data_IF_471632797701
#
_entry.id   IF_471632797701
#
_cell.length_a   1.000
_cell.length_b   1.000
_cell.length_c   1.000
_cell.angle_alpha   90.00
_cell.angle_beta   90.00
_cell.angle_gamma   90.00
#
_symmetry.space_group_name_H-M   'P 1'
#
loop_
_entity.id
_entity.type
_entity.pdbx_description
1 polymer ?
#
# COMPACT_ATOMS: atom_id res chain seq x y z
N UNK A 1 -88.81 -7.28 -14.69
CA UNK A 1 -88.08 -8.15 -16.24
C UNK A 1 -87.74 -6.88 -16.76
N UNK A 2 -86.18 -7.00 -16.30
CA UNK A 2 -85.38 -5.87 -16.91
C UNK A 2 -83.75 -6.34 -17.49
N UNK A 3 -83.93 -6.40 -18.49
CA UNK A 3 -82.02 -6.66 -18.98
C UNK A 3 -81.50 -4.65 -18.77
N UNK A 4 -80.56 -4.63 -18.25
CA UNK A 4 -79.32 -5.08 -19.71
C UNK A 4 -77.62 -5.16 -18.94
N UNK A 5 -76.74 -5.95 -20.23
CA UNK A 5 -75.43 -5.55 -19.95
C UNK A 5 -74.67 -5.18 -18.72
N UNK A 6 -73.28 -6.03 -18.65
CA UNK A 6 -72.20 -5.41 -19.08
C UNK A 6 -70.57 -6.44 -18.71
N UNK A 7 -70.27 -6.53 -19.86
CA UNK A 7 -68.30 -6.48 -19.88
C UNK A 7 -67.58 -7.64 -19.01
N UNK A 8 -67.14 -9.03 -20.02
CA UNK A 8 -65.96 -9.82 -20.07
C UNK A 8 -64.98 -8.53 -20.03
N UNK A 9 -63.84 -8.50 -18.60
CA UNK A 9 -62.73 -8.26 -18.73
C UNK A 9 -61.70 -9.21 -19.28
N UNK A 10 -61.29 -9.34 -20.43
CA UNK A 10 -59.90 -9.93 -20.77
C UNK A 10 -58.92 -8.61 -20.19
N UNK A 11 -58.35 -9.49 -19.23
CA UNK A 11 -56.78 -9.10 -18.16
C UNK A 11 -55.50 -9.41 -19.60
N UNK A 12 -55.44 -8.35 -20.14
CA UNK A 12 -54.43 -8.62 -20.85
C UNK A 12 -53.32 -8.37 -19.98
N UNK A 13 -52.72 -9.99 -19.96
CA UNK A 13 -51.47 -10.29 -18.83
C UNK A 13 -49.85 -9.72 -20.25
N UNK A 14 -49.79 -8.20 -19.98
CA UNK A 14 -48.62 -7.64 -20.61
C UNK A 14 -47.82 -7.58 -20.07
N UNK A 15 -46.63 -8.39 -20.20
CA UNK A 15 -45.81 -9.28 -19.90
C UNK A 15 -44.54 -8.58 -18.61
N UNK A 16 -44.25 -9.00 -17.39
CA UNK A 16 -43.35 -8.67 -16.31
C UNK A 16 -41.79 -8.91 -17.13
N UNK A 17 -41.70 -9.16 -18.52
CA UNK A 17 -40.14 -9.60 -19.16
C UNK A 17 -39.24 -8.27 -19.73
N UNK A 18 -39.96 -7.25 -19.47
CA UNK A 18 -38.84 -5.90 -19.66
C UNK A 18 -38.15 -6.00 -18.61
N UNK A 19 -37.89 -6.46 -17.34
CA UNK A 19 -36.42 -6.21 -17.37
C UNK A 19 -35.06 -7.29 -17.12
N UNK A 20 -35.50 -8.20 -17.50
CA UNK A 20 -34.59 -9.17 -17.78
C UNK A 20 -33.58 -8.76 -19.17
N UNK A 21 -33.73 -7.67 -19.91
CA UNK A 21 -32.85 -7.63 -20.84
C UNK A 21 -31.38 -6.99 -20.71
N UNK A 22 -31.60 -6.87 -19.78
CA UNK A 22 -30.11 -5.71 -19.52
C UNK A 22 -29.01 -6.55 -18.90
N UNK A 23 -29.38 -7.57 -17.90
CA UNK A 23 -28.11 -8.55 -16.95
C UNK A 23 -27.51 -9.57 -18.06
N UNK A 24 -27.91 -9.89 -18.94
CA UNK A 24 -27.10 -10.76 -19.83
C UNK A 24 -27.31 -10.36 -21.51
N UNK A 25 -26.19 -10.55 -22.30
CA UNK A 25 -26.53 -10.54 -23.54
C UNK A 25 -28.09 -11.44 -24.23
N UNK A 26 -28.64 -11.25 -24.99
CA UNK A 26 -29.83 -12.04 -25.84
C UNK A 26 -28.85 -13.21 -26.17
N UNK A 27 -29.04 -14.10 -26.10
CA UNK A 27 -28.59 -15.22 -26.27
C UNK A 27 -28.66 -15.78 -27.98
N UNK A 28 -27.29 -16.08 -28.57
CA UNK A 28 -27.59 -16.35 -30.45
C UNK A 28 -27.30 -14.61 -30.63
N UNK A 29 -26.93 -13.81 -30.28
CA UNK A 29 -26.85 -12.06 -30.53
C UNK A 29 -25.47 -12.12 -30.98
N UNK A 30 -25.14 -10.75 -31.88
CA UNK A 30 -24.22 -10.49 -32.04
C UNK A 30 -23.14 -9.68 -30.39
N UNK A 31 -23.95 -9.23 -30.25
CA UNK A 31 -24.15 -8.89 -28.63
C UNK A 31 -23.50 -9.86 -27.81
N UNK A 32 -24.27 -10.77 -27.78
CA UNK A 32 -23.34 -12.49 -26.99
C UNK A 32 -22.01 -12.68 -27.19
N UNK A 33 -22.08 -13.04 -28.17
CA UNK A 33 -20.65 -12.76 -29.17
C UNK A 33 -19.69 -12.02 -28.54
N UNK A 34 -19.83 -10.69 -28.70
CA UNK A 34 -18.87 -10.25 -28.28
C UNK A 34 -18.73 -10.00 -26.77
N UNK A 35 -19.55 -9.97 -26.09
CA UNK A 35 -19.49 -10.41 -24.86
C UNK A 35 -18.69 -11.66 -23.77
N UNK A 36 -18.73 -12.69 -24.57
CA UNK A 36 -17.75 -13.96 -24.20
C UNK A 36 -16.55 -13.91 -24.75
N UNK A 37 -16.27 -13.17 -25.84
CA UNK A 37 -14.79 -13.05 -26.98
C UNK A 37 -14.27 -12.00 -25.41
N UNK A 38 -15.07 -11.05 -25.12
CA UNK A 38 -15.07 -10.05 -23.95
C UNK A 38 -13.98 -10.95 -22.49
N UNK A 39 -14.95 -11.73 -22.20
CA UNK A 39 -14.76 -12.39 -20.85
C UNK A 39 -13.62 -13.38 -21.39
N UNK A 40 -13.20 -13.93 -22.32
CA UNK A 40 -12.12 -14.63 -22.95
C UNK A 40 -10.65 -13.47 -22.40
N UNK A 41 -10.95 -12.72 -23.28
CA UNK A 41 -9.64 -11.07 -23.07
C UNK A 41 -9.29 -11.24 -21.92
N UNK A 42 -10.23 -11.14 -20.85
CA UNK A 42 -10.26 -10.86 -19.41
C UNK A 42 -9.30 -11.60 -18.81
N UNK A 43 -9.89 -13.16 -19.11
CA UNK A 43 -9.21 -14.06 -18.37
C UNK A 43 -7.38 -14.69 -18.73
N UNK A 44 -7.22 -13.79 -20.21
CA UNK A 44 -6.16 -13.82 -20.84
C UNK A 44 -5.11 -12.52 -20.25
N UNK A 45 -5.82 -11.58 -19.45
CA UNK A 45 -5.43 -10.26 -18.71
C UNK A 45 -5.37 -9.51 -20.26
N UNK A 46 -5.67 -9.49 -21.25
CA UNK A 46 -5.79 -8.55 -22.35
C UNK A 46 -7.24 -7.30 -21.99
N UNK A 47 -6.87 -6.58 -20.96
CA UNK A 47 -8.14 -5.42 -20.67
C UNK A 47 -7.95 -4.87 -21.90
N UNK A 48 -7.71 -4.37 -22.43
CA UNK A 48 -7.34 -3.40 -23.62
C UNK A 48 -8.38 -4.03 -24.66
N UNK A 49 -7.97 -5.12 -25.10
CA UNK A 49 -9.42 -6.12 -26.13
C UNK A 49 -10.53 -6.38 -24.94
N UNK A 50 -10.72 -6.50 -24.27
CA UNK A 50 -12.21 -6.77 -23.39
C UNK A 50 -12.44 -5.82 -23.53
N UNK A 51 -12.41 -4.65 -23.07
CA UNK A 51 -13.14 -3.33 -22.92
C UNK A 51 -13.63 -2.63 -24.85
N UNK A 52 -12.71 -3.09 -25.56
CA UNK A 52 -13.24 -3.05 -26.90
C UNK A 52 -14.39 -3.90 -27.43
N UNK A 53 -14.26 -4.98 -26.69
CA UNK A 53 -15.29 -6.02 -27.47
C UNK A 53 -16.69 -6.15 -26.23
N UNK A 54 -16.41 -5.33 -25.03
CA UNK A 54 -17.89 -5.15 -24.54
C UNK A 54 -18.50 -3.96 -25.10
N UNK A 55 -17.48 -2.69 -25.19
CA UNK A 55 -18.29 -1.97 -26.19
C UNK A 55 -18.74 -2.68 -27.49
N UNK A 56 -18.44 -3.33 -28.02
CA UNK A 56 -18.90 -3.45 -29.69
C UNK A 56 -19.97 -4.37 -28.95
N UNK A 57 -20.11 -5.09 -27.63
CA UNK A 57 -21.25 -6.22 -27.24
C UNK A 57 -22.56 -4.77 -26.78
N UNK A 58 -22.25 -3.67 -26.28
CA UNK A 58 -23.32 -2.37 -25.93
C UNK A 58 -23.82 -2.02 -27.39
N UNK A 59 -22.66 -1.53 -28.35
CA UNK A 59 -23.04 -1.12 -29.88
C UNK A 59 -24.00 -2.04 -30.54
N UNK A 60 -24.46 -3.13 -30.67
CA UNK A 60 -25.15 -4.11 -30.86
C UNK A 60 -26.30 -4.64 -29.59
N UNK A 61 -26.50 -4.23 -28.51
CA UNK A 61 -27.14 -4.31 -27.06
C UNK A 61 -27.07 -3.23 -26.08
N UNK A 62 -27.72 -1.79 -26.90
CA UNK A 62 -27.50 -0.89 -25.82
C UNK A 62 -27.85 -0.73 -24.46
N UNK A 63 -28.88 -1.95 -24.27
CA UNK A 63 -29.41 -2.17 -22.90
C UNK A 63 -29.03 -2.85 -21.94
N UNK A 64 -27.73 -3.38 -22.09
CA UNK A 64 -26.91 -4.53 -21.56
C UNK A 64 -25.97 -4.06 -20.71
N UNK A 65 -26.93 -3.80 -19.08
CA UNK A 65 -26.30 -2.60 -18.28
C UNK A 65 -24.68 -3.27 -18.10
N UNK A 66 -24.68 -4.57 -18.08
CA UNK A 66 -24.09 -5.90 -17.56
C UNK A 66 -22.23 -5.49 -18.19
N UNK A 67 -22.51 -4.81 -18.95
CA UNK A 67 -20.92 -4.62 -20.31
C UNK A 67 -20.44 -3.37 -19.68
N UNK A 68 -21.15 -2.27 -18.91
CA UNK A 68 -20.56 -1.01 -18.25
C UNK A 68 -19.94 -1.62 -16.64
N UNK A 69 -20.80 -2.85 -16.13
CA UNK A 69 -20.03 -3.49 -14.59
C UNK A 69 -18.22 -3.86 -15.39
N UNK A 70 -18.70 -5.06 -16.21
CA UNK A 70 -17.13 -5.44 -16.79
C UNK A 70 -16.03 -4.47 -17.64
N UNK A 71 -16.87 -3.44 -18.02
CA UNK A 71 -15.74 -2.29 -18.43
C UNK A 71 -15.12 -2.21 -17.54
N UNK A 72 -15.94 -1.23 -15.89
CA UNK A 72 -15.18 -0.78 -15.21
C UNK A 72 -14.49 -1.70 -14.07
N UNK A 73 -14.70 -2.63 -14.60
CA UNK A 73 -13.77 -3.83 -13.87
C UNK A 73 -12.12 -3.89 -14.50
N UNK A 74 -12.31 -4.05 -15.50
CA UNK A 74 -11.43 -3.81 -16.92
C UNK A 74 -10.13 -2.59 -16.37
N UNK A 75 -11.13 -1.65 -16.48
CA UNK A 75 -10.21 0.06 -15.95
C UNK A 75 -9.90 0.10 -14.68
N UNK A 76 -10.80 -0.98 -13.74
CA UNK A 76 -9.89 -1.10 -12.35
C UNK A 76 -8.50 -1.87 -12.37
N UNK A 77 -8.74 -2.54 -12.98
CA UNK A 77 -7.26 -3.62 -13.07
C UNK A 77 -6.50 -3.32 -13.53
N UNK A 78 -6.56 -2.25 -14.59
CA UNK A 78 -5.68 -0.94 -15.54
C UNK A 78 -4.87 -0.02 -14.94
N UNK A 79 -5.75 0.35 -13.10
CA UNK A 79 -5.86 1.07 -12.37
C UNK A 79 -6.11 2.49 -12.79
N UNK A 80 -7.16 2.38 -13.88
CA UNK A 80 -8.17 3.62 -14.23
C UNK A 80 -9.12 3.91 -13.19
N UNK A 81 -8.82 4.03 -12.14
CA UNK A 81 -10.17 4.05 -11.19
C UNK A 81 -11.00 5.39 -11.23
N UNK A 82 -10.68 6.46 -12.22
CA UNK A 82 -11.95 7.58 -12.61
C UNK A 82 -12.51 6.71 -13.66
N UNK A 83 -12.10 6.09 -14.65
CA UNK A 83 -13.28 5.71 -15.98
C UNK A 83 -13.75 3.97 -14.93
N UNK A 84 -13.36 3.58 -14.33
CA UNK A 84 -14.13 2.70 -13.28
C UNK A 84 -15.10 2.74 -12.80
N UNK A 85 -14.98 4.04 -12.05
CA UNK A 85 -15.94 4.64 -11.34
C UNK A 85 -17.04 4.94 -12.17
N UNK A 86 -16.86 5.88 -13.24
CA UNK A 86 -17.67 6.43 -14.31
C UNK A 86 -18.45 5.00 -15.06
N UNK A 87 -17.93 3.92 -14.74
CA UNK A 87 -18.74 2.81 -15.46
C UNK A 87 -19.57 2.08 -14.65
N UNK A 88 -19.32 1.54 -13.39
CA UNK A 88 -19.65 1.64 -12.30
C UNK A 88 -21.07 2.14 -12.06
N UNK A 89 -21.40 3.76 -12.01
CA UNK A 89 -22.29 4.36 -11.69
C UNK A 89 -23.07 4.10 -12.80
N UNK A 90 -22.71 4.06 -13.98
CA UNK A 90 -23.89 3.80 -14.93
C UNK A 90 -24.79 2.52 -15.27
N UNK A 91 -24.20 1.71 -14.55
CA UNK A 91 -24.65 0.26 -14.09
C UNK A 91 -25.61 0.53 -12.85
N UNK A 92 -25.38 1.19 -11.88
CA UNK A 92 -26.30 1.50 -10.70
C UNK A 92 -27.50 2.70 -11.05
N UNK A 93 -27.09 3.41 -12.10
CA UNK A 93 -27.53 4.55 -12.68
C UNK A 93 -28.75 3.65 -13.57
N UNK A 94 -28.86 2.92 -14.31
CA UNK A 94 -29.52 2.29 -14.73
C UNK A 94 -30.58 0.82 -14.01
N UNK A 95 -29.86 0.29 -12.80
CA UNK A 95 -30.40 -0.93 -11.84
C UNK A 95 -29.35 -0.45 -10.51
N UNK A 96 -29.96 0.40 -9.33
CA UNK A 96 -29.22 0.47 -8.30
C UNK A 96 -29.25 -0.75 -7.42
N UNK A 97 -30.11 -2.09 -7.72
CA UNK A 97 -30.00 -3.43 -7.46
C UNK A 97 -29.39 -4.01 -8.06
N UNK A 98 -28.48 -3.96 -9.06
CA UNK A 98 -27.61 -4.55 -9.72
C UNK A 98 -26.39 -5.43 -8.82
N UNK A 99 -25.96 -5.18 -8.25
CA UNK A 99 -25.15 -5.65 -7.20
C UNK A 99 -24.79 -4.89 -6.61
N UNK A 100 -24.76 -5.59 -4.72
CA UNK A 100 -24.22 -4.95 -3.98
C UNK A 100 -22.51 -4.80 -3.76
N UNK A 101 -21.65 -5.62 -4.65
CA UNK A 101 -19.94 -5.71 -4.66
C UNK A 101 -19.86 -4.47 -5.18
N UNK A 102 -20.45 -3.78 -6.58
CA UNK A 102 -20.36 -2.30 -7.21
C UNK A 102 -20.38 -1.08 -5.64
N UNK A 103 -21.21 -1.25 -5.33
CA UNK A 103 -20.60 -0.06 -3.48
C UNK A 103 -19.52 0.06 -3.24
N UNK A 104 -18.76 -1.69 -3.43
CA UNK A 104 -17.44 -2.02 -2.54
C UNK A 104 -16.67 -1.49 -3.42
N UNK A 105 -16.88 -1.71 -4.51
CA UNK A 105 -15.82 -1.28 -5.93
C UNK A 105 -15.71 0.30 -6.01
N UNK A 106 -16.92 0.71 -6.00
CA UNK A 106 -16.94 2.16 -6.38
C UNK A 106 -16.61 2.86 -5.43
N UNK A 107 -16.42 2.40 -3.56
CA UNK A 107 -15.86 2.76 -2.47
C UNK A 107 -14.52 2.69 -2.81
N UNK A 108 -13.76 1.52 -3.19
CA UNK A 108 -12.36 1.44 -3.38
C UNK A 108 -12.15 2.56 -4.59
N UNK A 109 -12.58 2.56 -5.36
CA UNK A 109 -12.22 3.31 -6.67
C UNK A 109 -12.04 5.15 -6.37
N UNK A 110 -13.07 5.23 -5.45
CA UNK A 110 -12.94 6.57 -4.63
C UNK A 110 -12.23 6.94 -3.78
N UNK A 111 -11.53 6.12 -2.69
CA UNK A 111 -10.93 6.12 -1.95
C UNK A 111 -9.40 5.73 -2.60
N UNK A 112 -9.03 5.01 -3.74
CA UNK A 112 -7.64 5.31 -4.78
C UNK A 112 -7.83 6.41 -5.60
N UNK A 113 -8.74 7.49 -5.72
CA UNK A 113 -8.49 8.54 -6.06
C UNK A 113 -8.44 10.01 -4.80
N UNK A 114 -8.45 9.34 -3.73
CA UNK A 114 -8.21 10.20 -2.68
C UNK A 114 -9.85 10.62 -2.60
N UNK A 115 -10.27 10.50 -2.55
CA UNK A 115 -11.55 11.33 -2.14
C UNK A 115 -12.63 10.48 -1.31
N UNK A 116 -12.06 10.46 0.23
CA UNK A 116 -12.23 9.10 1.23
C UNK A 116 -13.49 9.53 1.62
N UNK A 117 -14.18 10.85 1.80
CA UNK A 117 -15.82 10.65 1.27
C UNK A 117 -17.05 10.38 0.94
N UNK A 118 -16.83 10.23 -0.83
CA UNK A 118 -17.48 9.52 -1.08
C UNK A 118 -16.88 7.99 -0.81
N UNK A 119 -15.77 7.44 -1.02
CA UNK A 119 -15.52 6.20 -0.46
C UNK A 119 -16.03 5.43 0.76
N UNK A 120 -16.25 6.68 1.69
CA UNK A 120 -16.84 6.45 3.04
C UNK A 120 -18.37 6.31 2.62
N UNK A 121 -19.08 7.20 1.40
CA UNK A 121 -20.14 7.09 1.35
C UNK A 121 -20.71 5.56 1.11
N UNK A 122 -19.85 5.04 -0.55
CA UNK A 122 -20.17 4.02 -0.78
C UNK A 122 -19.99 2.77 0.08
N UNK A 123 -18.92 2.64 0.41
CA UNK A 123 -18.39 1.26 1.68
C UNK A 123 -19.54 1.55 2.53
N UNK A 124 -20.32 2.58 3.20
CA UNK A 124 -21.29 2.64 4.26
C UNK A 124 -22.89 2.24 3.34
N UNK A 125 -22.63 2.25 2.07
CA UNK A 125 -24.18 1.42 1.24
C UNK A 125 -24.18 0.81 0.64
N UNK A 126 -22.75 -0.15 0.72
CA UNK A 126 -22.13 -1.51 0.38
C UNK A 126 -22.66 -2.34 1.62
N UNK A 127 -22.60 -1.62 3.43
CA UNK A 127 -22.63 -1.89 4.40
C UNK A 127 -24.56 -2.13 4.90
N UNK A 128 -25.03 -1.04 4.20
CA UNK A 128 -26.51 -0.79 4.93
C UNK A 128 -27.00 -1.81 3.64
N UNK A 129 -26.91 -2.33 2.76
CA UNK A 129 -27.07 -3.45 1.38
C UNK A 129 -27.16 -4.67 2.19
N UNK A 130 -26.26 -4.69 2.96
CA UNK A 130 -26.68 -6.27 3.88
C UNK A 130 -27.49 -6.89 4.42
N UNK A 131 -28.30 -5.60 4.78
CA UNK A 131 -30.04 -5.84 5.24
C UNK A 131 -30.46 -6.44 4.01
N UNK A 132 -30.76 -6.45 2.90
CA UNK A 132 -31.43 -7.09 1.92
C UNK A 132 -30.94 -8.68 1.62
N UNK A 133 -31.91 -9.48 1.19
CA UNK A 133 -32.27 -10.45 0.95
C UNK A 133 -30.96 -10.60 -0.45
N UNK A 134 -30.27 -11.58 -0.59
CA UNK A 134 -29.29 -11.54 -2.01
C UNK A 134 -30.09 -11.59 -2.89
N UNK A 135 -31.24 -12.41 -3.39
CA UNK A 135 -32.37 -12.53 -4.35
C UNK A 135 -32.37 -11.01 -4.56
N UNK A 136 -32.87 -9.97 -3.76
CA UNK A 136 -33.45 -8.55 -4.30
C UNK A 136 -32.56 -8.48 -5.49
N UNK A 137 -31.05 -8.86 -5.14
CA UNK A 137 -30.17 -8.31 -6.44
C UNK A 137 -29.99 -9.46 -7.29
N UNK A 138 -31.18 -9.68 -8.03
CA UNK A 138 -30.92 -11.28 -8.80
C UNK A 138 -29.73 -12.32 -9.12
N UNK A 139 -29.35 -12.33 -10.03
CA UNK A 139 -28.34 -13.15 -10.12
C UNK A 139 -26.95 -13.02 -9.68
N UNK A 140 -26.58 -11.53 -9.01
CA UNK A 140 -25.67 -10.77 -9.15
C UNK A 140 -25.34 -11.07 -7.48
N UNK A 141 -26.04 -10.68 -7.11
CA UNK A 141 -26.76 -11.02 -5.63
C UNK A 141 -26.47 -12.60 -4.81
N UNK A 142 -26.54 -13.33 -5.36
CA UNK A 142 -26.25 -14.90 -5.54
C UNK A 142 -25.10 -15.17 -5.81
N UNK A 143 -24.17 -14.81 -6.97
CA UNK A 143 -23.20 -15.39 -7.79
C UNK A 143 -22.06 -14.59 -7.47
N UNK A 144 -22.58 -13.42 -6.23
CA UNK A 144 -21.32 -12.14 -5.79
C UNK A 144 -21.43 -12.81 -4.53
N UNK A 145 -22.42 -13.48 -4.07
CA UNK A 145 -22.39 -13.86 -2.34
C UNK A 145 -20.74 -14.04 -1.88
N UNK A 146 -20.50 -14.82 -2.35
CA UNK A 146 -18.89 -15.59 -2.01
C UNK A 146 -17.77 -14.52 -1.94
N UNK A 147 -17.86 -13.83 -2.82
CA UNK A 147 -16.83 -12.44 -3.10
C UNK A 147 -17.11 -11.54 -1.82
N UNK A 148 -18.48 -11.03 -1.78
CA UNK A 148 -18.81 -10.47 -0.95
C UNK A 148 -18.82 -10.53 0.88
N UNK A 149 -18.45 -11.69 1.02
CA UNK A 149 -18.11 -11.86 2.55
C UNK A 149 -16.57 -11.63 2.60
N UNK A 150 -16.05 -12.06 1.73
CA UNK A 150 -14.08 -11.41 1.58
C UNK A 150 -14.05 -9.91 1.61
N UNK A 151 -15.22 -8.86 0.92
CA UNK A 151 -15.18 -7.84 1.56
C UNK A 151 -16.02 -7.16 2.51
N UNK A 152 -16.84 -8.20 3.05
CA UNK A 152 -17.49 -7.27 4.43
C UNK A 152 -16.03 -7.63 5.36
N UNK A 153 -14.69 -8.60 5.26
CA UNK A 153 -13.81 -8.97 6.29
C UNK A 153 -12.73 -7.72 6.10
N UNK A 154 -13.06 -6.94 4.93
CA UNK A 154 -11.69 -6.07 4.42
C UNK A 154 -12.80 -4.58 5.29
N UNK A 155 -13.88 -4.50 4.95
CA UNK A 155 -14.65 -3.32 5.19
C UNK A 155 -14.38 -2.50 6.46
N UNK A 156 -14.65 -3.08 7.86
CA UNK A 156 -14.08 -1.88 8.64
C UNK A 156 -12.94 -1.11 8.85
N UNK A 157 -12.00 -2.03 8.43
CA UNK A 157 -10.33 -1.36 7.90
C UNK A 157 -10.58 -0.15 7.07
N UNK A 158 -11.14 -0.53 5.67
CA UNK A 158 -11.74 0.91 4.78
C UNK A 158 -12.47 1.75 5.24
N UNK A 159 -13.22 1.61 6.21
CA UNK A 159 -14.13 2.64 6.67
C UNK A 159 -13.09 3.33 7.92
N UNK A 160 -12.80 2.80 8.27
CA UNK A 160 -11.18 3.50 9.39
C UNK A 160 -10.45 3.99 8.69
N UNK A 161 -10.01 3.35 7.87
CA UNK A 161 -8.74 4.41 6.83
C UNK A 161 -9.52 5.43 6.05
N UNK A 162 -10.70 5.45 5.56
CA UNK A 162 -11.61 6.67 5.41
C UNK A 162 -11.57 8.01 6.49
N UNK A 163 -12.48 7.37 7.77
CA UNK A 163 -12.19 8.29 8.59
C UNK A 163 -10.96 9.05 8.96
N UNK A 164 -9.79 7.72 9.49
CA UNK A 164 -8.34 8.64 9.60
C UNK A 164 -8.30 9.45 8.57
N UNK A 165 -8.32 9.06 7.33
CA UNK A 165 -8.09 10.10 6.12
C UNK A 165 -8.80 11.41 6.00
N UNK A 166 -9.97 11.47 6.43
CA UNK A 166 -11.12 12.61 6.36
C UNK A 166 -10.64 13.21 7.88
N UNK A 167 -10.01 12.79 9.08
CA UNK A 167 -9.74 13.26 10.30
C UNK A 167 -8.47 14.16 10.24
N UNK A 168 -7.73 13.51 9.11
CA UNK A 168 -5.83 13.92 9.45
C UNK A 168 -6.24 14.79 8.40
N UNK A 169 -6.80 15.18 7.00
CA UNK A 169 -6.92 16.25 6.50
C UNK A 169 -7.76 17.17 7.00
N UNK A 170 -8.03 17.63 8.45
CA UNK A 170 -8.65 18.52 8.68
C UNK A 170 -6.87 19.35 9.59
N UNK A 171 -6.12 19.18 9.66
CA UNK A 171 -4.83 19.35 10.25
C UNK A 171 -3.95 19.10 9.36
N UNK A 172 -3.60 18.64 8.39
CA UNK A 172 -3.10 18.92 6.93
C UNK A 172 -3.42 19.71 6.26
N UNK A 173 -2.60 20.39 5.73
CA UNK A 173 -3.12 21.50 4.43
C UNK A 173 -2.84 21.25 2.97
N UNK A 174 -2.81 19.57 2.70
CA UNK A 174 -2.42 19.30 1.99
C UNK A 174 -3.38 19.18 0.82
N UNK A 175 -3.23 19.65 -0.19
CA UNK A 175 -4.80 20.26 -1.22
C UNK A 175 -4.37 19.15 -2.56
N UNK A 176 -3.11 18.63 -2.81
CA UNK A 176 -2.76 17.49 -3.69
C UNK A 176 -2.43 16.21 -3.16
N UNK A 177 -2.75 15.14 -4.07
CA UNK A 177 -1.90 13.99 -3.75
C UNK A 177 -1.25 13.87 -5.40
N UNK A 178 -0.26 13.59 -5.64
CA UNK A 178 0.59 13.49 -6.44
C UNK A 178 1.47 11.78 -6.62
N UNK A 179 0.34 10.96 -7.49
CA UNK A 179 1.43 10.10 -7.95
C UNK A 179 2.46 10.16 -8.61
N UNK A 180 3.57 9.95 -8.12
CA UNK A 180 4.94 9.70 -8.77
C UNK A 180 5.34 9.15 -10.45
N UNK A 181 3.83 8.50 -10.17
CA UNK A 181 3.86 8.07 -11.59
C UNK A 181 4.97 6.70 -11.99
N UNK A 182 4.93 6.33 -13.63
CA UNK A 182 5.57 4.92 -13.89
C UNK A 182 7.11 4.73 -13.93
N UNK A 183 8.07 6.14 -13.27
CA UNK A 183 9.15 6.00 -13.42
C UNK A 183 9.57 5.89 -12.22
N UNK A 184 8.35 6.24 -11.12
CA UNK A 184 9.05 5.85 -9.61
C UNK A 184 8.23 4.45 -9.47
N UNK A 185 6.92 3.91 -9.25
CA UNK A 185 6.05 3.61 -9.41
C UNK A 185 6.17 2.76 -9.80
N UNK A 186 5.98 1.22 -10.01
CA UNK A 186 5.95 -0.45 -10.50
C UNK A 186 4.55 -0.93 -9.76
N UNK A 187 4.36 -2.10 -10.56
CA UNK A 187 3.67 -3.38 -10.27
C UNK A 187 3.67 -3.71 -9.24
N UNK A 188 5.32 -3.79 -8.53
CA UNK A 188 5.41 -4.52 -7.25
C UNK A 188 5.25 -3.56 -6.04
N UNK A 189 5.56 -3.89 -4.68
CA UNK A 189 6.03 -3.02 -3.82
C UNK A 189 6.89 -1.90 -3.64
N UNK A 190 6.35 -0.31 -3.75
CA UNK A 190 7.26 0.70 -3.79
C UNK A 190 7.23 1.28 -2.44
N UNK A 191 8.09 1.41 -1.24
CA UNK A 191 8.21 1.59 -0.26
C UNK A 191 9.10 2.10 0.12
N UNK A 192 8.99 2.75 1.86
CA UNK A 192 10.16 3.64 2.57
C UNK A 192 10.92 4.70 1.69
N UNK A 193 10.12 5.60 0.83
CA UNK A 193 11.13 6.41 0.78
C UNK A 193 11.55 7.77 1.05
N UNK A 194 13.29 7.80 0.41
CA UNK A 194 14.17 8.95 1.11
C UNK A 194 14.64 9.68 0.59
N UNK A 195 14.28 11.07 0.49
CA UNK A 195 14.80 12.28 -0.09
C UNK A 195 15.76 13.19 0.46
N UNK A 196 16.53 13.46 -0.57
CA UNK A 196 17.77 14.35 -0.32
C UNK A 196 17.17 15.47 -0.20
N UNK A 197 18.14 16.53 0.70
CA UNK A 197 17.14 17.71 1.12
C UNK A 197 17.10 18.83 0.03
N UNK A 198 17.35 18.73 -0.62
CA UNK A 198 17.25 19.60 -2.08
C UNK A 198 16.25 18.72 -2.86
N UNK A 199 15.48 17.73 -2.38
CA UNK A 199 14.59 17.18 -3.51
C UNK A 199 14.52 16.68 -4.33
N UNK A 200 16.09 16.41 -5.04
CA UNK A 200 16.37 15.78 -6.65
C UNK A 200 16.18 14.50 -6.37
N UNK A 201 16.64 13.99 -5.35
CA UNK A 201 17.22 12.59 -5.39
C UNK A 201 16.17 11.59 -4.39
N UNK A 202 15.62 10.82 -5.18
CA UNK A 202 14.58 10.06 -4.06
C UNK A 202 15.24 8.45 -4.24
N UNK A 203 15.74 7.95 -2.67
CA UNK A 203 16.19 6.62 -2.56
C UNK A 203 14.48 5.84 -1.85
N UNK A 204 14.65 4.76 -2.82
CA UNK A 204 12.86 3.92 -1.94
C UNK A 204 13.23 1.96 -2.09
N UNK A 205 12.07 1.41 -1.26
CA UNK A 205 12.45 0.17 -1.61
C UNK A 205 11.28 -0.25 -2.37
N UNK A 206 12.45 -1.34 -3.10
CA UNK A 206 11.32 -2.14 -4.04
C UNK A 206 11.48 -3.50 -3.82
N UNK A 207 10.54 -4.25 -3.54
CA UNK A 207 10.41 -5.75 -3.38
C UNK A 207 10.69 -6.50 -5.30
N UNK A 208 11.14 -7.04 -5.54
CA UNK A 208 10.92 -8.31 -6.43
C UNK A 208 10.14 -9.01 -6.26
N UNK A 209 10.18 -10.01 -7.60
CA UNK A 209 8.92 -10.52 -7.56
C UNK A 209 9.75 -11.78 -7.16
N UNK A 210 10.70 -12.90 -6.47
CA UNK A 210 11.18 -13.18 -5.73
C UNK A 210 11.08 -12.98 -4.15
N UNK A 211 10.20 -11.75 -4.22
CA UNK A 211 10.42 -11.51 -2.11
C UNK A 211 11.15 -10.48 -1.50
N UNK A 212 12.70 -10.37 -2.39
CA UNK A 212 13.79 -9.62 -2.48
C UNK A 212 13.64 -8.32 -2.46
N UNK A 213 14.00 -7.16 -1.22
CA UNK A 213 13.38 -6.10 -0.90
C UNK A 213 15.02 -5.64 -1.56
N UNK A 214 14.96 -4.78 -2.55
CA UNK A 214 16.22 -3.87 -3.15
C UNK A 214 16.14 -2.07 -2.85
N UNK A 215 16.96 -1.88 -2.48
CA UNK A 215 17.28 -0.26 -2.75
C UNK A 215 17.34 0.61 -4.13
N UNK A 216 16.41 1.28 -4.61
CA UNK A 216 16.28 1.70 -5.56
C UNK A 216 16.53 3.58 -5.68
N UNK A 217 16.31 4.33 -6.82
CA UNK A 217 17.50 5.26 -6.93
C UNK A 217 16.73 5.46 -8.07
N UNK A 218 15.86 6.98 -7.86
CA UNK A 218 15.07 8.08 -9.17
C UNK A 218 15.36 9.35 -8.83
N UNK A 219 15.81 10.33 -9.92
CA UNK A 219 16.33 11.39 -9.94
C UNK A 219 14.98 12.81 -10.56
N UNK A 220 14.90 13.41 -10.05
CA UNK A 220 14.17 14.68 -10.16
C UNK A 220 14.89 15.30 -11.32
N UNK A 221 14.59 15.40 -12.79
CA UNK A 221 14.99 16.49 -13.60
C UNK A 221 14.00 17.43 -14.67
N UNK A 222 14.55 18.14 -15.16
CA UNK A 222 13.70 19.03 -15.75
C UNK A 222 12.06 19.00 -15.36
N UNK A 223 11.84 18.75 -14.96
CA UNK A 223 9.83 18.73 -14.17
C UNK A 223 9.80 17.25 -14.04
N UNK A 224 10.38 16.48 -13.56
CA UNK A 224 9.72 14.67 -14.26
C UNK A 224 11.21 14.46 -13.15
N UNK A 225 10.57 13.22 -12.84
CA UNK A 225 11.34 11.70 -12.42
C UNK A 225 11.81 11.07 -13.31
N UNK A 226 12.74 10.75 -13.06
CA UNK A 226 13.37 9.63 -14.11
C UNK A 226 12.88 8.18 -13.76
N UNK A 227 13.19 6.77 -14.65
CA UNK A 227 12.88 5.66 -14.93
C UNK A 227 13.71 5.12 -13.28
N UNK A 228 13.27 4.37 -11.82
CA UNK A 228 14.12 3.89 -10.91
C UNK A 228 14.89 2.84 -11.53
N UNK A 229 16.25 3.11 -10.71
CA UNK A 229 16.90 2.40 -10.66
C UNK A 229 17.94 1.52 -9.75
N UNK A 230 18.01 0.40 -10.01
CA UNK A 230 18.73 -0.40 -9.18
C UNK A 230 20.02 -0.45 -8.40
N UNK A 231 20.09 0.34 -7.74
CA UNK A 231 21.24 0.73 -6.97
C UNK A 231 22.62 -0.26 -7.26
N UNK A 232 23.34 0.11 -7.90
CA UNK A 232 24.55 -1.30 -8.46
C UNK A 232 25.75 -1.11 -6.78
N UNK A 233 26.30 -1.74 -6.68
CA UNK A 233 27.21 -2.01 -5.58
C UNK A 233 26.49 -2.52 -3.75
N UNK A 234 25.04 -2.06 -3.69
CA UNK A 234 24.61 -2.21 -2.70
C UNK A 234 23.84 -3.71 -2.65
N UNK A 235 22.76 -3.90 -3.33
CA UNK A 235 21.71 -4.94 -3.69
C UNK A 235 22.76 -6.03 -4.06
N UNK A 236 22.63 -6.94 -3.30
CA UNK A 236 22.75 -8.72 -3.78
C UNK A 236 21.66 -9.43 -3.55
N UNK A 237 22.10 -10.90 -3.42
CA UNK A 237 20.67 -11.96 -3.05
C UNK A 237 20.61 -12.41 -1.69
N UNK A 238 21.42 -11.35 -1.37
CA UNK A 238 21.09 -11.90 0.94
C UNK A 238 20.69 -10.49 1.21
N UNK A 239 19.71 -10.68 1.99
CA UNK A 239 18.80 -9.94 2.67
C UNK A 239 19.61 -8.55 3.15
N UNK A 240 19.43 -7.59 2.19
CA UNK A 240 19.90 -6.21 3.22
C UNK A 240 18.85 -4.83 2.95
N UNK A 241 18.86 -4.15 4.16
CA UNK A 241 17.70 -3.32 4.82
C UNK A 241 17.76 -2.36 5.88
N UNK A 242 16.62 -1.75 6.11
CA UNK A 242 16.56 -1.03 7.65
C UNK A 242 17.69 -0.21 7.22
N UNK A 243 17.59 0.62 6.28
CA UNK A 243 18.74 1.66 5.77
C UNK A 243 18.11 2.87 6.60
N UNK A 244 19.18 3.69 6.99
CA UNK A 244 19.03 5.16 7.16
C UNK A 244 19.71 5.96 6.64
N UNK A 245 19.71 7.50 6.30
CA UNK A 245 20.40 8.37 5.55
C UNK A 245 21.25 9.18 6.38
N UNK A 246 22.27 9.93 6.83
CA UNK A 246 22.37 11.62 6.79
C UNK A 246 21.74 11.90 6.10
N UNK A 247 21.80 13.13 7.16
CA UNK A 247 20.87 14.50 6.76
C UNK A 247 21.71 14.77 5.84
N UNK A 248 23.03 14.86 5.48
CA UNK A 248 23.69 15.60 4.21
C UNK A 248 23.85 15.16 2.62
N UNK A 249 22.66 13.52 2.62
CA UNK A 249 21.90 12.97 1.67
C UNK A 249 23.15 12.50 0.87
N UNK A 250 24.29 11.90 1.22
CA UNK A 250 25.76 10.72 0.95
C UNK A 250 25.66 9.73 1.94
N UNK A 251 25.68 9.57 3.27
CA UNK A 251 26.32 8.84 4.12
C UNK A 251 25.22 7.54 4.26
N UNK A 252 24.82 6.68 3.94
CA UNK A 252 23.60 5.24 4.44
C UNK A 252 25.03 4.67 4.99
N UNK A 253 23.53 4.50 6.51
CA UNK A 253 23.86 3.14 7.18
C UNK A 253 22.94 1.64 6.99
N UNK A 254 22.78 0.85 6.98
CA UNK A 254 22.47 -0.05 6.69
C UNK A 254 22.52 -1.64 7.39
N UNK A 255 21.58 -2.46 7.91
CA UNK A 255 21.87 -3.86 7.94
C UNK A 255 22.40 -4.79 6.95
N UNK A 256 23.40 -5.35 6.49
CA UNK A 256 23.65 -6.68 5.53
C UNK A 256 23.48 -8.03 6.68
N UNK A 257 22.82 -8.85 5.94
CA UNK A 257 22.50 -10.59 6.81
C UNK A 257 23.62 -11.14 5.47
N UNK A 258 23.93 -12.63 6.12
CA UNK A 258 24.56 -13.62 5.44
C UNK A 258 25.74 -13.00 4.12
N UNK A 259 25.87 -11.62 3.97
CA UNK A 259 26.59 -11.02 3.72
C UNK A 259 28.50 -11.68 2.99
N UNK A 260 29.02 -11.64 2.41
CA UNK A 260 30.64 -11.42 2.57
C UNK A 260 30.91 -10.44 3.10
N UNK A 261 31.68 -10.86 4.01
CA UNK A 261 32.33 -9.52 5.04
C UNK A 261 31.39 -9.28 6.73
N UNK A 262 30.86 -9.87 6.76
CA UNK A 262 29.52 -9.77 8.11
C UNK A 262 30.26 -10.73 8.72
N UNK A 263 30.86 -10.20 10.35
CA UNK A 263 31.29 -10.95 11.17
C UNK A 263 30.43 -11.79 12.29
N UNK A 264 29.06 -11.57 12.03
CA UNK A 264 28.07 -11.82 13.21
C UNK A 264 26.43 -12.24 12.16
N UNK A 265 25.39 -12.85 12.67
CA UNK A 265 24.23 -13.16 11.74
C UNK A 265 24.20 -11.77 10.89
N UNK A 266 23.85 -10.38 11.21
CA UNK A 266 23.67 -8.85 10.82
C UNK A 266 24.83 -8.43 11.28
N UNK A 267 25.47 -7.67 10.42
CA UNK A 267 26.20 -6.71 10.64
C UNK A 267 25.89 -4.95 9.82
N UNK A 268 26.26 -3.85 10.62
CA UNK A 268 25.96 -2.77 10.16
C UNK A 268 27.08 -1.87 8.94
N UNK A 269 26.76 -1.76 7.97
CA UNK A 269 27.42 -1.05 6.83
C UNK A 269 27.39 0.44 6.68
N UNK A 270 28.37 0.77 5.99
CA UNK A 270 28.50 2.45 5.96
C UNK A 270 28.18 2.63 4.44
N UNK A 271 27.36 3.35 3.60
CA UNK A 271 27.60 3.41 2.17
C UNK A 271 28.21 4.77 1.84
N UNK A 272 28.58 5.36 0.96
CA UNK A 272 28.40 6.43 0.37
C UNK A 272 27.55 6.17 -1.23
N UNK A 273 26.47 7.28 -0.84
CA UNK A 273 25.86 7.31 -2.39
C UNK A 273 26.03 8.68 -3.04
N UNK A 274 26.48 8.34 -4.02
CA UNK A 274 26.41 9.36 -5.56
C UNK A 274 25.49 8.89 -6.55
N UNK A 275 24.00 9.52 -6.39
CA UNK A 275 22.86 9.29 -7.32
C UNK A 275 23.01 7.42 -7.18
N UNK A 276 23.20 6.96 -8.39
CA UNK A 276 22.84 5.43 -8.44
C UNK A 276 24.51 4.48 -7.98
N UNK A 277 25.18 5.32 -7.77
CA UNK A 277 26.52 4.17 -7.18
C UNK A 277 26.88 4.54 -6.10
N UNK A 278 27.02 3.25 -5.42
CA UNK A 278 27.86 3.49 -3.94
C UNK A 278 29.34 3.44 -4.51
N UNK A 279 29.62 5.12 -4.25
CA UNK A 279 31.34 5.12 -4.37
C UNK A 279 32.26 4.30 -3.46
N UNK A 280 31.87 3.93 -2.23
CA UNK A 280 32.17 3.54 -1.04
C UNK A 280 31.32 2.99 -0.52
N UNK A 281 31.71 1.76 0.23
CA UNK A 281 31.05 0.62 0.76
C UNK A 281 31.96 -0.31 1.91
N UNK A 282 31.70 -0.08 3.26
CA UNK A 282 32.46 -0.61 4.24
C UNK A 282 31.67 -0.97 5.26
N UNK A 283 32.14 -2.52 6.00
CA UNK A 283 31.48 -2.93 7.25
C UNK A 283 32.03 -2.00 8.12
N UNK A 284 31.37 -1.43 9.35
CA UNK A 284 31.44 -0.88 10.17
C UNK A 284 32.94 -1.12 11.37
N UNK A 285 32.82 -2.90 11.41
CA UNK A 285 34.24 -3.50 11.90
C UNK A 285 33.82 -3.19 13.43
N UNK A 286 34.89 -3.76 14.32
CA UNK A 286 34.28 -3.57 16.16
C UNK A 286 34.87 -1.89 16.07
N UNK A 287 34.77 -1.40 16.83
CA UNK A 287 33.48 -1.76 18.15
C UNK A 287 32.17 -2.08 17.59
N UNK A 288 31.17 -1.62 16.91
CA UNK A 288 30.46 -1.66 16.07
C UNK A 288 29.98 -2.88 15.94
N UNK A 289 30.39 -3.38 15.02
CA UNK A 289 29.87 -4.96 14.50
C UNK A 289 31.13 -5.40 15.35
N UNK A 290 30.23 -6.81 15.91
CA UNK A 290 31.06 -7.98 16.46
C UNK A 290 30.25 -9.49 15.87
N UNK A 291 30.46 -10.74 16.71
CA UNK A 291 30.23 -11.77 16.38
C UNK A 291 28.55 -11.70 16.73
N UNK A 292 27.77 -10.98 17.86
CA UNK A 292 26.82 -10.95 17.94
C UNK A 292 25.66 -10.16 16.23
N UNK A 293 24.74 -10.35 16.58
CA UNK A 293 23.73 -9.66 15.58
C UNK A 293 23.54 -7.86 15.93
N UNK A 294 23.97 -7.45 14.72
CA UNK A 294 24.15 -6.35 15.07
C UNK A 294 23.08 -5.45 13.86
N UNK A 295 21.82 -4.58 14.11
CA UNK A 295 20.99 -4.14 12.60
C UNK A 295 20.20 -3.28 13.37
N UNK A 296 19.46 -2.47 12.05
CA UNK A 296 18.45 -1.69 12.40
C UNK A 296 18.80 -0.39 13.16
N UNK A 297 19.95 0.33 12.33
CA UNK A 297 20.74 1.36 12.56
C UNK A 297 19.93 2.64 12.47
N UNK A 298 20.06 3.18 13.06
CA UNK A 298 19.54 5.29 12.87
C UNK A 298 20.62 5.73 13.55
N UNK A 299 20.80 7.25 12.66
CA UNK A 299 21.75 8.24 12.94
C UNK A 299 21.08 9.16 13.16
N UNK A 300 21.77 10.41 13.79
CA UNK A 300 21.76 11.71 13.99
C UNK A 300 21.81 12.47 12.79
N UNK A 301 21.01 13.56 12.53
CA UNK A 301 20.95 14.33 11.51
C UNK A 301 22.40 14.75 11.37
N UNK A 302 22.94 14.92 12.29
CA UNK A 302 24.66 15.45 11.96
C UNK A 302 25.27 14.27 11.55
N UNK A 303 24.76 13.35 11.75
CA UNK A 303 26.01 12.21 11.23
C UNK A 303 26.95 11.74 12.98
N UNK A 304 26.51 12.17 14.04
CA UNK A 304 27.66 12.00 15.38
C UNK A 304 27.42 11.13 15.88
N UNK A 305 26.08 10.13 15.91
CA UNK A 305 25.23 9.57 16.89
C UNK A 305 25.10 8.28 15.89
N UNK A 306 25.21 7.08 16.42
CA UNK A 306 24.93 6.01 15.84
C UNK A 306 23.94 5.10 17.37
N UNK A 307 23.04 4.89 16.89
CA UNK A 307 21.93 3.95 17.53
C UNK A 307 21.71 2.70 16.87
N UNK A 308 21.31 1.63 17.50
CA UNK A 308 21.34 0.32 16.63
C UNK A 308 20.77 -0.64 17.40
N UNK A 309 20.37 -1.94 17.51
CA UNK A 309 19.91 -3.29 18.07
C UNK A 309 20.67 -3.78 17.84
N UNK A 310 21.03 -4.38 19.35
CA UNK A 310 22.00 -5.67 19.08
C UNK A 310 21.93 -6.70 20.61
N UNK A 311 22.55 -7.99 20.10
CA UNK A 311 21.83 -9.20 21.66
C UNK A 311 23.27 -9.18 21.79
N UNK A 312 24.16 -7.83 21.73
CA UNK A 312 25.88 -8.59 22.12
C UNK A 312 25.73 -8.52 23.59
N UNK A 313 26.70 -9.25 24.18
CA UNK A 313 26.98 -9.44 25.82
C UNK A 313 27.20 -7.83 26.58
N UNK A 314 26.51 -7.70 27.56
CA UNK A 314 26.89 -6.36 28.22
C UNK A 314 25.27 -5.68 28.20
N UNK A 315 24.13 -6.33 27.50
CA UNK A 315 22.93 -5.98 27.35
C UNK A 315 21.73 -6.09 28.74
N UNK A 316 20.54 -5.65 28.77
CA UNK A 316 19.78 -6.38 29.77
C UNK A 316 18.76 -7.63 29.54
N UNK A 317 18.52 -7.29 28.20
CA UNK A 317 17.85 -8.50 27.89
C UNK A 317 17.99 -9.42 26.60
N UNK A 318 17.30 -9.68 25.52
CA UNK A 318 17.02 -9.80 24.25
C UNK A 318 17.81 -9.31 23.71
N UNK A 319 17.33 -8.45 22.97
CA UNK A 319 18.01 -7.36 22.22
C UNK A 319 17.96 -5.92 22.51
N UNK A 320 18.90 -5.81 22.62
CA UNK A 320 19.22 -4.25 23.37
C UNK A 320 19.18 -2.96 22.75
N UNK A 321 19.21 -1.57 22.91
CA UNK A 321 19.27 -0.82 22.32
C UNK A 321 20.95 -0.30 22.75
N UNK A 322 22.10 0.05 21.45
CA UNK A 322 23.01 0.94 21.57
C UNK A 322 23.46 2.32 21.19
N UNK A 323 24.05 2.42 21.42
CA UNK A 323 24.81 3.77 21.23
C UNK A 323 26.21 4.03 20.93
N UNK A 324 27.06 4.60 19.56
CA UNK A 324 28.30 4.57 19.27
C UNK A 324 27.93 6.40 18.69
N UNK A 325 29.55 7.20 19.85
CA UNK A 325 29.50 8.45 19.03
C UNK A 325 30.81 8.27 17.95
N UNK A 326 30.55 9.11 16.91
CA UNK A 326 31.60 9.37 15.78
C UNK A 326 32.94 9.93 16.37
N UNK A 327 34.14 9.28 16.69
CA UNK A 327 35.01 10.04 16.84
C UNK A 327 35.79 10.80 16.23
N UNK A 328 36.88 12.21 16.48
CA UNK A 328 37.52 12.94 15.76
C UNK A 328 38.20 12.48 14.56
N UNK A 329 38.71 11.12 15.10
CA UNK A 329 39.53 10.37 13.62
C UNK A 329 38.20 9.79 12.86
N UNK A 330 37.26 9.52 12.65
CA UNK A 330 36.13 9.22 12.02
C UNK A 330 35.92 7.34 11.90
N UNK A 331 35.95 7.35 13.35
CA UNK A 331 35.47 5.64 13.76
C UNK A 331 34.80 5.80 14.68
N UNK A 332 34.17 4.65 14.79
CA UNK A 332 33.05 4.69 15.95
C UNK A 332 33.57 4.52 17.21
N UNK A 333 33.06 5.23 18.56
CA UNK A 333 33.54 4.83 19.69
C UNK A 333 32.58 3.19 20.39
N UNK A 334 33.62 2.72 21.25
CA UNK A 334 32.47 1.66 21.66
C UNK A 334 31.19 2.00 22.30
N UNK A 335 30.68 0.93 21.81
CA UNK A 335 29.69 1.37 21.91
C UNK A 335 28.89 1.13 23.54
N UNK A 336 28.03 2.19 23.96
CA UNK A 336 27.17 1.92 25.50
C UNK A 336 25.83 1.58 24.91
N UNK A 337 25.61 0.98 26.27
CA UNK A 337 23.96 0.04 25.88
C UNK A 337 23.17 1.38 26.87
N UNK A 338 21.92 1.25 26.33
CA UNK A 338 21.07 2.55 27.08
C UNK A 338 20.52 2.45 28.08
N UNK A 339 20.85 1.45 28.85
CA UNK A 339 20.08 0.37 29.89
C UNK A 339 18.82 0.96 30.55
N UNK A 340 18.50 0.69 31.58
CA UNK A 340 17.22 1.32 32.04
C UNK A 340 17.25 2.70 31.75
N UNK A 341 15.77 3.21 31.71
CA UNK A 341 14.27 2.57 31.61
C UNK A 341 14.14 2.08 29.69
N UNK A 342 15.64 2.31 28.73
CA UNK A 342 15.04 2.40 27.49
C UNK A 342 14.95 0.59 27.66
N UNK A 343 16.27 -0.34 27.88
CA UNK A 343 16.11 -1.51 27.82
C UNK A 343 15.42 -2.34 28.76
N UNK A 344 14.92 -2.78 28.89
CA UNK A 344 14.46 -4.02 29.66
C UNK A 344 14.98 -5.43 29.56
N UNK A 345 14.32 -6.04 30.33
CA UNK A 345 14.99 -7.75 29.78
C UNK A 345 14.70 -8.97 28.69
N UNK A 346 13.04 -8.17 27.79
CA UNK A 346 13.03 -8.56 26.50
C UNK A 346 13.91 -8.17 25.46
N UNK A 347 12.85 -7.88 24.48
CA UNK A 347 13.51 -7.42 23.22
C UNK A 347 12.80 -5.66 22.87
N UNK A 348 14.05 -4.72 22.76
CA UNK A 348 13.97 -3.54 22.22
C UNK A 348 14.98 -3.52 20.70
N UNK A 349 14.22 -3.06 19.57
CA UNK A 349 14.35 -2.63 18.27
C UNK A 349 13.82 -1.45 17.93
N UNK A 350 14.33 -1.10 16.11
CA UNK A 350 13.48 -0.49 15.85
C UNK A 350 14.31 1.13 15.63
N UNK A 351 15.30 1.39 16.18
CA UNK A 351 15.82 2.61 16.74
C UNK A 351 15.17 4.02 15.87
N UNK A 352 14.49 4.80 16.04
CA UNK A 352 14.34 6.27 15.58
C UNK A 352 15.05 7.52 16.06
N UNK A 353 16.01 8.15 15.66
CA UNK A 353 15.83 9.52 16.17
C UNK A 353 15.70 10.63 15.79
N UNK A 354 15.13 11.39 16.22
CA UNK A 354 14.42 12.51 15.65
C UNK A 354 15.13 13.66 15.37
N UNK A 355 14.74 14.76 14.40
CA UNK A 355 15.68 15.54 14.02
C UNK A 355 15.98 16.57 14.76
N UNK A 356 15.33 16.52 16.20
CA UNK A 356 16.20 17.66 17.36
C UNK A 356 17.64 16.50 18.21
N UNK A 357 17.33 15.45 17.05
CA UNK A 357 18.82 14.66 17.78
C UNK A 357 18.49 14.69 19.23
N UNK A 358 17.40 14.97 20.02
CA UNK A 358 17.11 14.44 21.68
C UNK A 358 16.07 13.37 21.51
N UNK A 359 14.94 13.04 20.77
CA UNK A 359 13.98 12.44 20.99
C UNK A 359 14.26 11.28 20.30
N UNK A 360 14.34 9.47 20.75
CA UNK A 360 14.38 8.30 20.57
C UNK A 360 13.30 7.74 20.65
N UNK A 361 12.98 7.38 19.45
CA UNK A 361 11.37 6.27 19.41
C UNK A 361 12.22 4.77 19.10
N UNK A 362 11.67 4.27 19.62
CA UNK A 362 11.73 2.35 19.49
C UNK A 362 10.60 1.41 19.29
N UNK A 363 11.44 0.41 19.42
CA UNK A 363 9.72 -0.84 19.37
C UNK A 363 9.93 -1.80 20.90
N UNK A 364 9.71 -2.01 21.75
CA UNK A 364 9.54 -3.32 22.41
C UNK A 364 8.96 -4.24 22.83
N UNK A 365 8.77 -5.47 23.44
CA UNK A 365 8.00 -6.07 23.64
C UNK A 365 8.11 -6.52 25.30
N UNK A 366 8.97 -5.66 26.18
CA UNK A 366 9.24 -5.50 27.46
C UNK A 366 8.57 -4.37 28.28
N UNK A 367 7.70 -3.20 27.72
CA UNK A 367 7.28 -2.35 28.61
C UNK A 367 6.28 -2.57 28.36
N UNK A 368 5.21 -1.88 28.89
CA UNK A 368 4.14 -2.70 29.30
C UNK A 368 2.94 -2.05 28.13
N UNK A 369 2.26 -2.29 26.90
CA UNK A 369 1.67 -2.22 25.84
C UNK A 369 -0.10 -2.75 25.35
N UNK A 370 -0.17 -2.42 23.91
CA UNK A 370 -1.43 -3.41 23.56
C UNK A 370 -1.26 -4.58 22.56
N UNK A 371 0.30 -4.84 22.53
CA UNK A 371 0.10 -5.67 21.37
C UNK A 371 1.93 -6.69 22.31
N UNK A 372 2.47 -7.47 21.29
CA UNK A 372 3.91 -7.83 21.12
C UNK A 372 4.45 -6.90 21.11
N UNK A 373 4.81 -6.00 20.10
CA UNK A 373 5.87 -4.89 19.60
C UNK A 373 5.33 -3.52 19.64
N UNK A 374 5.40 -2.80 20.37
CA UNK A 374 4.34 -1.46 20.71
C UNK A 374 6.01 -0.33 20.46
N UNK A 375 5.43 0.86 19.96
CA UNK A 375 6.47 2.08 19.50
C UNK A 375 6.40 2.77 20.94
N UNK A 376 7.55 2.95 21.40
CA UNK A 376 7.86 4.04 22.74
C UNK A 376 8.46 5.22 22.36
N UNK A 377 8.59 5.82 22.99
CA UNK A 377 9.65 7.54 22.99
C UNK A 377 9.96 7.74 24.14
N UNK A 378 11.33 8.25 24.08
CA UNK A 378 12.47 8.89 25.50
C UNK A 378 12.90 10.50 24.56
N UNK A 379 13.15 10.56 25.78
CA UNK A 379 14.08 12.05 24.78
C UNK A 379 15.43 11.93 26.22
N UNK A 380 16.44 12.80 25.43
CA UNK A 380 17.57 13.26 25.55
C UNK A 380 17.84 14.55 26.60
N UNK A 381 17.90 14.34 27.79
CA UNK A 381 17.72 15.88 28.82
C UNK A 381 19.19 15.53 29.75
N UNK A 382 19.50 16.73 28.72
CA UNK A 382 20.97 17.32 28.83
C UNK A 382 21.10 18.01 30.26
N UNK A 383 19.94 18.13 31.13
CA UNK A 383 20.29 18.87 32.45
C UNK A 383 20.72 17.15 33.46
N UNK A 384 20.50 16.37 33.13
CA UNK A 384 21.00 15.23 34.01
C UNK A 384 22.52 15.00 33.85
N UNK A 385 23.48 15.37 32.96
CA UNK A 385 24.38 15.30 33.25
C UNK A 385 25.74 16.25 34.10
#
# INVERSE_FOLDING_TARGET
MNCPRWLLFAALLLPVFLFAQGYAPMPGTLAARHFQAAEAAMLDKDFGQAIRLFERALSAQPTLVAAHKMIGECYALQGNYRLAADHYLKTLEADSLFSRKLYYELGDSYYKMGRPELALYYFARFQELQELPHDVFGLHGVAEAADELILLNRLPGNLRACTISMDSIKFINITEIHNLGPQVNSRYDDYFPFLTNNQTDLYFTRQREDGDEDLYFSEYRQGAWRSGERIRGFNTDQPEGMSTLVRDGRRLFFTACLREGVGGPCDIWEALVSGKEITELQSLGGPVNTGAWESQAAISCDGSRLYFASNRAGGLGGTDLWMSERLPNGLWSSPQNLGAPINTPDDEEAPFISNDGKTLYFSSTGHLGLGEQDIFMCWWDERLQ
#
